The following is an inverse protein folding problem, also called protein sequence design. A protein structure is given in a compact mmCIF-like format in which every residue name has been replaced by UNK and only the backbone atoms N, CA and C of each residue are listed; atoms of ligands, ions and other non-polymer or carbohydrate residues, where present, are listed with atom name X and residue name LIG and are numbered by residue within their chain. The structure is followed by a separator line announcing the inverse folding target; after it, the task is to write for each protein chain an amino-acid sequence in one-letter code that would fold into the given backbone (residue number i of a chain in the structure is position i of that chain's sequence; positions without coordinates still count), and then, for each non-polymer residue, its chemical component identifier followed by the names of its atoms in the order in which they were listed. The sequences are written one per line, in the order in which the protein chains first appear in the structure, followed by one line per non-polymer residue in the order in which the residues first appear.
data_IF_531037540806
#
_entry.id   IF_531037540806
#
_cell.length_a   1.000
_cell.length_b   1.000
_cell.length_c   1.000
_cell.angle_alpha   90.00
_cell.angle_beta   90.00
_cell.angle_gamma   90.00
#
_symmetry.space_group_name_H-M   'P 1'
#
loop_
_entity.id
_entity.type
_entity.pdbx_description
1 polymer ?
#
# COMPACT_ATOMS: atom_id res chain seq x y z
N UNK A 1 -14.42 7.75 -2.93
CA UNK A 1 -15.56 7.67 -3.19
C UNK A 1 -16.19 6.10 -1.98
N UNK A 2 -14.81 5.21 -2.08
CA UNK A 2 -15.09 3.81 -1.35
C UNK A 2 -15.01 4.21 0.00
N UNK A 3 -13.83 5.04 0.25
CA UNK A 3 -13.74 5.00 2.22
C UNK A 3 -14.49 6.10 2.41
N UNK A 4 -15.33 6.71 1.80
CA UNK A 4 -16.46 7.20 2.46
C UNK A 4 -17.71 6.23 2.88
N UNK A 5 -18.10 5.21 1.80
CA UNK A 5 -19.09 3.87 2.49
C UNK A 5 -18.43 3.17 3.47
N UNK A 6 -17.63 2.49 3.17
CA UNK A 6 -16.82 2.14 4.07
C UNK A 6 -16.87 2.93 5.56
N UNK A 7 -17.10 3.98 5.85
CA UNK A 7 -17.06 4.64 6.85
C UNK A 7 -18.12 5.06 7.30
N UNK A 8 -19.38 4.92 6.62
CA UNK A 8 -20.85 4.63 6.66
C UNK A 8 -21.12 3.58 7.37
N UNK A 9 -20.77 2.58 6.96
CA UNK A 9 -21.36 1.12 6.99
C UNK A 9 -20.91 1.04 9.23
N UNK A 10 -21.60 -0.29 9.29
CA UNK A 10 -21.39 -0.78 11.03
C UNK A 10 -20.62 -1.41 10.94
N UNK A 11 -19.93 -0.98 12.72
CA UNK A 11 -18.65 -1.40 12.88
C UNK A 11 -19.01 -2.79 12.60
N UNK A 12 -19.83 -3.51 12.52
CA UNK A 12 -20.03 -5.27 12.47
C UNK A 12 -19.48 -5.23 11.10
N UNK A 13 -20.22 -4.41 10.23
CA UNK A 13 -20.02 -4.80 8.49
C UNK A 13 -18.13 -4.73 8.31
N UNK A 14 -17.90 -3.49 9.04
CA UNK A 14 -16.49 -2.90 8.71
C UNK A 14 -15.56 -4.27 9.18
N UNK A 15 -16.04 -4.42 10.09
CA UNK A 15 -15.14 -5.81 10.64
C UNK A 15 -14.87 -7.01 10.02
N UNK A 16 -16.65 -7.37 9.36
CA UNK A 16 -16.48 -8.77 8.45
C UNK A 16 -16.15 -8.78 6.87
N UNK A 17 -16.01 -7.58 6.70
CA UNK A 17 -14.98 -7.04 5.73
C UNK A 17 -13.49 -7.19 5.43
N UNK A 18 -13.01 -6.51 6.91
CA UNK A 18 -11.69 -6.48 7.24
C UNK A 18 -11.22 -8.04 7.63
N UNK A 19 -11.74 -8.93 7.79
CA UNK A 19 -11.55 -9.90 8.20
C UNK A 19 -11.91 -11.20 6.78
N UNK A 20 -12.52 -10.84 5.65
CA UNK A 20 -12.37 -10.96 4.59
C UNK A 20 -11.03 -10.99 3.74
N UNK A 21 -10.34 -9.84 3.94
CA UNK A 21 -8.69 -9.47 3.49
C UNK A 21 -8.26 -10.10 4.03
N UNK A 22 -8.10 -10.80 5.32
CA UNK A 22 -7.24 -10.96 6.29
C UNK A 22 -6.50 -10.08 7.02
N UNK A 23 -6.78 -8.77 7.15
CA UNK A 23 -6.89 -7.70 7.94
C UNK A 23 -7.39 -7.85 9.68
N UNK A 24 -6.52 -7.46 10.75
CA UNK A 24 -7.26 -7.58 12.32
C UNK A 24 -8.43 -6.82 12.32
N UNK A 25 -7.99 -5.49 12.24
CA UNK A 25 -8.77 -4.63 12.38
C UNK A 25 -9.49 -3.77 11.11
N UNK A 26 -10.80 -3.33 11.43
CA UNK A 26 -11.47 -2.78 10.85
C UNK A 26 -10.80 -1.21 10.60
N UNK A 27 -10.26 -0.73 11.80
CA UNK A 27 -10.24 0.49 11.66
C UNK A 27 -8.56 0.85 10.42
N UNK A 28 -8.13 -0.42 10.31
CA UNK A 28 -6.57 -0.54 9.96
C UNK A 28 -7.11 -0.50 8.09
N UNK A 29 -8.07 -1.38 7.72
CA UNK A 29 -8.68 -1.52 6.48
C UNK A 29 -9.40 0.01 5.86
N UNK A 30 -10.21 0.60 7.08
CA UNK A 30 -10.39 2.06 7.07
C UNK A 30 -9.27 2.86 6.57
N UNK A 31 -8.31 2.59 7.27
CA UNK A 31 -6.92 3.91 7.03
C UNK A 31 -6.52 3.61 5.34
N UNK A 32 -6.39 2.45 5.02
CA UNK A 32 -5.93 2.02 4.05
C UNK A 32 -7.14 2.35 2.53
N UNK A 33 -7.90 2.27 3.14
CA UNK A 33 -9.25 2.53 1.95
C UNK A 33 -9.10 4.18 1.94
N UNK A 34 -8.46 5.32 2.58
CA UNK A 34 -8.30 6.27 2.11
C UNK A 34 -7.06 6.43 1.89
N UNK A 35 -5.72 6.33 1.89
CA UNK A 35 -4.85 6.05 1.67
C UNK A 35 -4.97 5.56 0.06
N UNK A 36 -5.01 4.57 -0.40
CA UNK A 36 -5.39 3.90 -1.84
C UNK A 36 -6.15 5.22 -2.07
N UNK A 37 -7.75 5.61 -1.84
CA UNK A 37 -8.24 6.63 -3.02
C UNK A 37 -7.46 8.21 -2.95
N UNK A 38 -6.41 8.33 -2.27
CA UNK A 38 -5.12 9.07 -2.31
C UNK A 38 -4.64 9.31 -3.88
N UNK A 39 -3.75 7.81 -3.18
CA UNK A 39 -3.27 7.34 -4.44
C UNK A 39 -4.26 7.51 -5.91
N UNK A 40 -4.93 6.76 -5.84
CA UNK A 40 -5.41 6.72 -7.35
C UNK A 40 -6.30 7.79 -7.79
N UNK A 41 -6.04 9.02 -6.74
CA UNK A 41 -6.95 10.53 -7.24
C UNK A 41 -5.82 11.03 -8.04
N UNK A 42 -4.14 10.99 -7.27
CA UNK A 42 -3.21 11.05 -7.66
C UNK A 42 -3.02 10.77 -9.28
N UNK A 43 -2.45 9.37 -9.17
CA UNK A 43 -2.58 8.64 -10.82
C UNK A 43 -3.70 9.08 -11.75
N UNK A 44 -5.18 9.53 -11.66
CA UNK A 44 -6.04 9.89 -12.45
C UNK A 44 -5.72 11.20 -12.43
N UNK A 45 -4.92 12.07 -11.73
CA UNK A 45 -4.85 13.68 -12.43
C UNK A 45 -3.17 13.56 -12.62
N UNK A 46 -2.87 12.12 -13.58
CA UNK A 46 -1.74 12.06 -14.03
C UNK A 46 -0.96 12.87 -13.09
N UNK A 47 -0.44 13.02 -12.02
CA UNK A 47 0.24 13.79 -11.31
C UNK A 47 1.42 13.03 -10.71
N UNK A 48 2.84 13.76 -10.52
CA UNK A 48 3.62 12.89 -9.98
C UNK A 48 3.80 11.76 -8.15
N UNK A 49 3.45 10.87 -8.56
CA UNK A 49 3.55 9.65 -7.41
C UNK A 49 4.68 9.55 -7.28
N UNK A 50 5.61 8.75 -7.99
CA UNK A 50 7.09 8.51 -7.13
C UNK A 50 7.69 8.82 -6.38
N UNK A 51 7.87 10.47 -6.13
CA UNK A 51 8.32 10.83 -4.54
C UNK A 51 7.43 11.69 -3.87
N UNK A 52 6.30 11.72 -4.03
CA UNK A 52 5.25 12.19 -2.76
C UNK A 52 5.35 11.52 -1.88
N UNK A 53 5.31 12.66 -1.32
CA UNK A 53 4.78 12.64 0.30
C UNK A 53 3.08 12.26 0.31
N UNK A 54 2.76 10.95 0.91
CA UNK A 54 0.73 10.74 1.15
C UNK A 54 0.29 11.86 2.37
N UNK A 55 -0.13 12.41 1.81
CA UNK A 55 -1.45 13.29 2.93
C UNK A 55 -2.26 11.49 3.59
N UNK A 56 -2.49 11.30 2.93
CA UNK A 56 -3.24 10.48 3.76
C UNK A 56 -2.28 9.01 3.84
N UNK A 57 -1.88 8.82 5.17
CA UNK A 57 -0.60 8.25 5.45
C UNK A 57 -1.57 6.85 6.18
N UNK A 58 -1.27 5.13 5.62
CA UNK A 58 -2.02 4.30 5.94
C UNK A 58 -1.42 4.22 7.50
N UNK A 59 -2.42 3.59 8.59
CA UNK A 59 -1.75 3.16 9.09
C UNK A 59 -0.94 1.76 9.39
N UNK A 60 -0.43 1.34 10.11
CA UNK A 60 0.70 -0.18 10.17
C UNK A 60 -0.11 -0.85 10.59
N UNK A 61 0.18 -2.19 10.87
CA UNK A 61 -0.29 -3.38 11.32
C UNK A 61 0.55 -3.48 12.89
N UNK A 62 0.02 -3.61 14.15
CA UNK A 62 0.85 -4.68 15.09
C UNK A 62 2.03 -4.74 14.64
N UNK A 63 2.92 -5.21 15.45
CA UNK A 63 4.10 -6.47 15.32
C UNK A 63 3.47 -7.68 15.44
N UNK A 64 3.57 -8.97 14.13
CA UNK A 64 3.51 -9.71 14.54
C UNK A 64 1.64 -10.19 13.98
N UNK A 65 0.94 -9.23 14.02
CA UNK A 65 -0.25 -9.41 13.08
C UNK A 65 -0.51 -9.51 11.96
N UNK A 66 0.37 -9.12 11.16
CA UNK A 66 0.53 -8.79 9.69
C UNK A 66 1.76 -9.39 9.25
N UNK A 67 2.37 -10.44 9.55
CA UNK A 67 3.83 -10.73 9.27
C UNK A 67 4.52 -10.24 7.94
N UNK A 68 3.87 -10.00 6.76
CA UNK A 68 4.21 -9.23 5.83
C UNK A 68 4.65 -7.76 5.39
N UNK A 69 4.44 -7.00 6.73
CA UNK A 69 4.40 -6.08 7.40
C UNK A 69 5.12 -5.71 8.10
N UNK A 70 5.95 -6.74 8.94
CA UNK A 70 6.71 -6.52 10.17
C UNK A 70 7.90 -5.96 9.42
N UNK A 71 8.51 -5.60 8.59
CA UNK A 71 10.04 -5.49 8.03
C UNK A 71 9.93 -3.51 8.25
N UNK A 72 8.43 -3.44 7.74
CA UNK A 72 7.66 -1.66 7.56
C UNK A 72 7.66 -1.38 9.10
N UNK A 73 7.82 -1.61 10.13
CA UNK A 73 7.24 -1.33 11.55
C UNK A 73 8.24 -0.42 11.79
N UNK A 74 8.53 0.70 12.44
CA UNK A 74 9.33 1.45 12.93
C UNK A 74 10.42 2.11 11.94
N UNK A 75 10.12 1.64 10.95
CA UNK A 75 10.85 1.98 9.73
C UNK A 75 10.45 3.79 9.72
N UNK A 76 11.18 4.64 9.97
CA UNK A 76 11.27 6.15 9.93
C UNK A 76 10.49 6.52 8.63
N UNK A 77 9.22 7.48 8.31
CA UNK A 77 9.08 8.13 7.12
C UNK A 77 8.26 6.97 6.39
N UNK A 78 8.25 5.97 6.73
CA UNK A 78 7.82 4.78 5.98
C UNK A 78 6.15 4.63 5.34
N UNK A 79 5.37 5.44 6.06
CA UNK A 79 4.13 5.67 5.84
C UNK A 79 4.01 7.05 5.04
N UNK A 80 4.82 7.96 4.78
CA UNK A 80 4.81 9.13 4.22
C UNK A 80 4.75 8.46 2.54
N UNK A 81 5.36 6.91 2.09
CA UNK A 81 6.16 6.59 1.22
C UNK A 81 5.34 6.16 0.29
N UNK A 82 5.35 6.06 -0.88
CA UNK A 82 4.12 4.97 -2.02
C UNK A 82 4.39 3.52 -2.05
N UNK A 83 5.74 3.33 -1.56
CA UNK A 83 6.05 1.55 -1.08
C UNK A 83 5.07 0.98 -0.48
N UNK A 84 4.74 1.42 0.27
CA UNK A 84 3.57 0.83 1.73
C UNK A 84 2.56 1.18 1.10
N UNK A 85 1.51 2.12 0.29
CA UNK A 85 0.64 1.58 -0.67
C UNK A 85 0.52 0.79 -1.39
N UNK A 86 1.76 0.73 -1.96
CA UNK A 86 2.17 -0.72 -3.21
C UNK A 86 1.98 -2.19 -1.87
N UNK A 87 2.27 -2.22 -1.16
CA UNK A 87 2.46 -3.27 -0.44
C UNK A 87 0.93 -3.58 -0.01
N UNK A 88 0.32 -2.49 0.43
CA UNK A 88 -1.77 -2.86 0.54
C UNK A 88 -1.78 -2.92 -0.27
N UNK A 89 -1.64 -2.46 -1.46
CA UNK A 89 -2.31 -2.70 -2.58
C UNK A 89 -2.57 -4.47 -3.08
N UNK A 90 -0.91 -4.94 -3.16
CA UNK A 90 -0.77 -6.33 -3.35
C UNK A 90 -1.23 -6.96 -2.12
N UNK A 91 -1.31 -6.87 -0.94
CA UNK A 91 -2.02 -7.67 0.11
C UNK A 91 -3.59 -7.75 -0.64
N UNK A 92 -3.96 -6.75 -1.12
CA UNK A 92 -5.78 -6.86 -1.19
C UNK A 92 -5.54 -7.10 -2.23
N UNK A 93 -4.82 -7.20 -3.71
CA UNK A 93 -5.29 -7.88 -5.21
C UNK A 93 -4.95 -9.53 -4.71
N UNK A 94 -4.42 -10.39 -3.67
CA UNK A 94 -3.99 -11.55 -3.69
C UNK A 94 -5.34 -12.00 -2.93
N UNK A 95 -6.19 -11.52 -2.20
CA UNK A 95 -7.52 -11.65 -2.07
C UNK A 95 -8.47 -11.45 -2.91
N UNK A 96 -8.59 -10.28 -3.54
CA UNK A 96 -9.56 -9.72 -5.10
C UNK A 96 -9.69 -10.85 -6.14
N UNK A 97 -8.34 -11.02 -6.46
CA UNK A 97 -7.86 -11.18 -7.85
C UNK A 97 -6.29 -12.62 -7.56
N UNK A 98 -6.47 -13.38 -7.05
CA UNK A 98 -5.07 -13.99 -7.03
C UNK A 98 -4.33 -14.53 -8.19
N UNK A 99 -5.33 -14.40 -9.46
CA UNK A 99 -4.64 -14.78 -10.09
C UNK A 99 -3.96 -13.84 -11.50
N UNK A 100 -3.83 -12.69 -10.38
CA UNK A 100 -3.79 -11.22 -11.28
C UNK A 100 -2.48 -11.32 -11.77
N UNK A 101 -1.43 -10.77 -13.12
CA UNK A 101 -0.43 -10.81 -13.30
C UNK A 101 0.12 -9.63 -12.88
N UNK A 102 -0.61 -8.30 -12.15
CA UNK A 102 -0.12 -7.02 -11.52
C UNK A 102 1.41 -7.22 -10.92
N UNK A 103 1.51 -7.92 -9.77
CA UNK A 103 2.91 -8.08 -9.15
C UNK A 103 4.03 -7.77 -9.90
N UNK A 104 3.96 -9.05 -10.71
CA UNK A 104 4.75 -9.41 -12.18
C UNK A 104 5.05 -8.03 -13.12
N UNK A 105 4.17 -7.46 -13.03
CA UNK A 105 4.21 -5.80 -13.96
C UNK A 105 4.50 -4.99 -13.30
N UNK A 106 4.35 -4.81 -12.17
CA UNK A 106 4.90 -3.90 -11.14
C UNK A 106 6.22 -4.15 -11.04
N UNK A 107 6.66 -4.64 -10.80
CA UNK A 107 8.55 -5.60 -10.69
C UNK A 107 8.94 -4.95 -12.09
N UNK A 108 8.65 -5.05 -13.17
CA UNK A 108 9.15 -5.12 -14.11
C UNK A 108 8.92 -3.28 -14.09
N UNK A 109 7.98 -2.41 -14.05
CA UNK A 109 8.32 -0.98 -13.97
C UNK A 109 9.19 -0.68 -13.10
N UNK A 110 9.48 -1.34 -12.13
CA UNK A 110 10.26 -1.25 -10.63
C UNK A 110 11.89 -0.70 -11.10
N UNK A 111 11.89 -2.23 -12.48
CA UNK A 111 13.03 -2.62 -12.77
C UNK A 111 13.73 -1.80 -13.98
N UNK A 112 12.36 -0.90 -14.91
CA UNK A 112 12.84 -0.22 -15.73
C UNK A 112 12.42 1.15 -15.24
N UNK A 113 12.46 1.66 -14.11
CA UNK A 113 12.50 2.67 -13.51
C UNK A 113 14.24 3.02 -14.04
N UNK A 114 14.17 4.36 -14.19
CA UNK A 114 15.42 4.95 -14.80
C UNK A 114 16.24 5.66 -13.97
N UNK A 115 17.65 5.35 -14.39
CA UNK A 115 18.99 5.63 -13.77
C UNK A 115 19.40 6.71 -13.82
N UNK A 116 19.01 7.57 -12.94
CA UNK A 116 19.42 8.93 -13.54
C UNK A 116 20.53 9.23 -11.82
N UNK A 117 21.21 10.05 -11.92
CA UNK A 117 22.13 10.62 -10.73
C UNK A 117 21.08 11.45 -9.75
N UNK A 118 21.07 10.81 -8.44
CA UNK A 118 19.76 11.33 -7.68
C UNK A 118 18.80 11.02 -7.74
N UNK A 119 18.19 9.85 -8.26
CA UNK A 119 17.12 9.25 -8.34
C UNK A 119 16.95 7.68 -8.31
N UNK A 120 16.34 6.98 -7.29
CA UNK A 120 15.98 5.48 -7.20
C UNK A 120 14.55 5.41 -6.91
N UNK A 121 14.45 4.05 -6.71
CA UNK A 121 13.44 3.54 -6.16
C UNK A 121 13.38 4.08 -4.36
N UNK A 122 14.54 4.20 -3.91
CA UNK A 122 14.29 4.32 -2.72
C UNK A 122 13.61 5.85 -2.09
N UNK A 123 13.55 6.58 -3.30
CA UNK A 123 12.78 7.70 -3.70
C UNK A 123 10.94 7.32 -2.81
N UNK A 124 10.72 6.06 -3.73
CA UNK A 124 9.14 5.78 -3.43
C UNK A 124 8.90 5.16 -2.18
N UNK A 125 10.52 4.96 -1.25
CA UNK A 125 10.62 4.52 0.25
C UNK A 125 10.30 2.58 -0.36
N UNK A 126 11.31 2.25 -0.67
CA UNK A 126 11.46 0.90 -1.28
C UNK A 126 13.00 0.62 -0.21
N UNK A 127 13.17 -0.47 0.14
CA UNK A 127 14.20 -1.02 0.92
C UNK A 127 15.36 -1.37 -0.07
N UNK A 128 17.06 -1.51 0.49
CA UNK A 128 17.70 -1.85 -0.20
C UNK A 128 17.28 -3.48 -0.17
N UNK A 129 17.72 -3.68 -1.42
CA UNK A 129 17.49 -5.23 -2.31
C UNK A 129 15.82 -5.59 -2.10
N UNK A 130 15.02 -4.74 -2.66
CA UNK A 130 13.59 -5.27 -2.90
C UNK A 130 13.37 -5.78 -3.51
N UNK A 131 14.34 -5.97 -4.16
CA UNK A 131 14.27 -6.80 -6.25
C UNK A 131 14.03 -8.56 -5.30
N UNK A 132 14.93 -8.82 -4.20
CA UNK A 132 14.91 -10.22 -3.72
C UNK A 132 13.64 -10.24 -2.81
N UNK A 133 12.69 -9.45 -2.52
CA UNK A 133 11.70 -9.60 -1.36
C UNK A 133 10.76 -9.90 -2.07
N UNK A 134 9.54 -10.75 -1.67
CA UNK A 134 8.46 -11.24 -2.30
C UNK A 134 7.63 -9.89 -1.89
N UNK A 135 7.78 -8.83 -3.09
CA UNK A 135 6.58 -8.16 -3.17
C UNK A 135 5.69 -9.14 -4.31
#
# INVERSE_FOLDING_TARGET
MLSTFFKGMKVVDQSAIAARYGIPDWQLLQSWLRSLNFVRNVAAHHSRLWNKNLIDQPKLPKAGAMPDFDAVIGVPDVTTRLFVVLCITLHLLRAVCPNSSWPKRLRQELMAFPTIQGLSVADMGFPAGWETQPL
#
